data_IF_308743175335
#
_entry.id   IF_308743175335
#
_cell.length_a   1.000
_cell.length_b   1.000
_cell.length_c   1.000
_cell.angle_alpha   90.00
_cell.angle_beta   90.00
_cell.angle_gamma   90.00
#
_symmetry.space_group_name_H-M   'P 1'
#
loop_
_entity.id
_entity.type
_entity.pdbx_description
1 polymer ?
#
# COMPACT_ATOMS: atom_id res chain seq x y z
N UNK A 1 13.68 -5.63 22.50
CA UNK A 1 12.49 -5.78 22.14
C UNK A 1 11.65 -4.27 23.05
N UNK A 2 10.39 -4.50 22.08
CA UNK A 2 9.41 -3.23 22.05
C UNK A 2 8.22 -3.04 23.38
N UNK A 3 8.18 -4.39 23.83
CA UNK A 3 7.38 -4.39 25.28
C UNK A 3 8.25 -5.09 26.29
N UNK A 4 7.98 -4.29 27.08
CA UNK A 4 8.42 -4.94 28.73
C UNK A 4 7.14 -4.81 29.62
N UNK A 5 6.98 -5.94 30.30
CA UNK A 5 7.03 -7.16 29.84
C UNK A 5 6.61 -7.69 28.89
N UNK A 6 6.43 -8.05 28.34
CA UNK A 6 6.02 -9.09 26.88
C UNK A 6 4.46 -9.02 26.42
N UNK A 7 4.37 -8.63 25.33
CA UNK A 7 2.81 -8.59 25.23
C UNK A 7 1.61 -10.25 25.13
N UNK A 8 0.83 -10.47 25.92
CA UNK A 8 0.27 -11.42 25.76
C UNK A 8 0.33 -12.31 24.51
N UNK A 9 0.34 -13.59 24.49
CA UNK A 9 0.80 -14.75 23.75
C UNK A 9 -0.54 -14.51 22.53
N UNK A 10 -2.35 -14.49 23.08
CA UNK A 10 -3.07 -13.69 22.31
C UNK A 10 -2.93 -13.10 20.95
N UNK A 11 -2.31 -12.22 21.28
CA UNK A 11 -2.13 -10.49 21.10
C UNK A 11 -1.05 -10.69 19.99
N UNK A 12 -0.29 -11.20 20.20
CA UNK A 12 1.17 -11.74 19.62
C UNK A 12 0.51 -12.28 18.14
N UNK A 13 -0.12 -13.39 18.98
CA UNK A 13 -0.87 -14.08 17.50
C UNK A 13 -1.93 -13.50 16.44
N UNK A 14 -2.29 -13.23 17.00
CA UNK A 14 -3.36 -11.96 16.51
C UNK A 14 -2.47 -10.99 14.97
N UNK A 15 -1.12 -10.42 15.93
CA UNK A 15 -0.10 -9.27 15.07
C UNK A 15 0.30 -10.60 13.74
N UNK A 16 1.02 -11.51 14.70
CA UNK A 16 1.66 -12.03 13.45
C UNK A 16 0.87 -12.95 12.26
N UNK A 17 -0.58 -12.68 12.68
CA UNK A 17 -1.70 -13.47 12.13
C UNK A 17 -1.99 -12.28 10.34
N UNK A 18 -2.37 -11.44 11.27
CA UNK A 18 -2.82 -10.14 10.39
C UNK A 18 -1.68 -9.78 9.17
N UNK A 19 -2.23 -9.71 8.11
CA UNK A 19 -1.66 -9.53 6.63
C UNK A 19 -1.85 -8.16 6.96
N UNK A 20 -0.14 -7.57 6.49
CA UNK A 20 0.25 -5.63 6.35
C UNK A 20 0.94 -5.86 4.60
N UNK A 21 -0.30 -5.34 3.67
CA UNK A 21 0.09 -5.43 2.17
C UNK A 21 1.41 -4.69 1.97
N UNK A 22 1.21 -4.00 0.68
CA UNK A 22 1.94 -3.60 -0.10
C UNK A 22 1.10 -2.37 -1.06
N UNK A 23 1.24 -1.67 -1.44
CA UNK A 23 0.67 -1.17 -2.56
C UNK A 23 1.03 0.30 -1.95
N UNK A 24 1.28 1.27 -3.11
CA UNK A 24 1.88 2.39 -3.96
C UNK A 24 1.14 3.15 -5.14
N UNK A 25 1.34 4.30 -5.44
CA UNK A 25 0.98 4.98 -5.97
C UNK A 25 2.44 5.64 -6.82
N UNK A 26 2.89 5.45 -8.41
CA UNK A 26 3.91 5.82 -8.74
C UNK A 26 3.21 7.03 -9.64
N UNK A 27 4.14 8.04 -9.40
CA UNK A 27 3.21 9.65 -10.35
C UNK A 27 4.69 9.65 -11.58
N UNK A 28 4.21 9.61 -12.72
CA UNK A 28 5.12 9.69 -13.78
C UNK A 28 4.71 11.34 -14.39
N UNK A 29 5.43 12.39 -14.14
CA UNK A 29 5.48 13.53 -15.33
C UNK A 29 5.96 14.19 -15.94
N UNK A 30 5.09 14.39 -17.11
CA UNK A 30 6.08 14.35 -18.30
C UNK A 30 5.70 16.00 -19.02
N UNK A 31 6.47 16.38 -19.68
CA UNK A 31 6.82 17.95 -19.97
C UNK A 31 5.27 18.16 -20.88
N UNK A 32 4.49 17.52 -21.70
CA UNK A 32 3.15 17.65 -22.49
C UNK A 32 3.20 16.09 -22.75
N UNK A 33 1.63 15.42 -22.65
CA UNK A 33 1.52 14.27 -22.71
C UNK A 33 1.67 13.59 -24.14
N UNK A 34 1.99 12.63 -24.15
CA UNK A 34 2.48 12.27 -25.26
C UNK A 34 1.10 10.88 -25.50
N UNK A 35 0.14 10.87 -25.11
CA UNK A 35 -1.02 10.14 -25.32
C UNK A 35 -1.98 11.02 -25.80
N UNK A 36 -2.99 10.30 -25.97
CA UNK A 36 -4.36 10.68 -26.10
C UNK A 36 -5.50 11.59 -25.01
N UNK A 37 -5.86 13.25 -25.61
CA UNK A 37 -6.05 13.82 -24.54
C UNK A 37 -7.70 12.90 -24.29
N UNK A 38 -7.97 12.46 -25.11
CA UNK A 38 -9.56 11.19 -24.42
C UNK A 38 -9.42 9.94 -23.68
N UNK A 39 -8.09 9.90 -23.47
CA UNK A 39 -7.28 8.84 -22.37
C UNK A 39 -7.70 9.25 -21.06
N UNK A 40 -8.68 8.26 -20.79
CA UNK A 40 -8.79 8.20 -18.57
C UNK A 40 -7.72 7.17 -18.14
N UNK A 41 -7.53 6.27 -19.06
CA UNK A 41 -5.90 5.39 -18.16
C UNK A 41 -5.47 4.46 -19.81
N UNK A 42 -4.26 3.93 -19.39
CA UNK A 42 -3.46 3.42 -20.39
C UNK A 42 -3.39 2.18 -19.13
N UNK A 43 -3.23 0.77 -20.14
CA UNK A 43 -3.73 -0.49 -19.24
C UNK A 43 -2.59 -1.45 -20.52
N UNK A 44 -1.00 -1.96 -19.70
CA UNK A 44 -0.24 -2.24 -20.54
C UNK A 44 -0.85 -4.06 -20.74
N UNK A 45 -0.26 -4.29 -21.52
CA UNK A 45 -0.62 -5.62 -22.07
C UNK A 45 0.74 -6.49 -22.25
N UNK A 46 1.57 -6.58 -21.79
CA UNK A 46 3.15 -6.93 -22.29
C UNK A 46 3.02 -8.71 -22.80
N UNK A 47 2.86 -8.65 -23.93
CA UNK A 47 2.67 -10.10 -24.61
C UNK A 47 4.01 -10.50 -24.84
N UNK A 48 4.18 -11.43 -24.83
CA UNK A 48 5.67 -12.29 -25.34
C UNK A 48 5.86 -12.19 -27.08
N UNK A 49 6.69 -11.72 -27.60
CA UNK A 49 6.91 -11.55 -29.22
C UNK A 49 5.21 -11.17 -29.73
N UNK A 50 4.66 -10.24 -29.25
CA UNK A 50 3.43 -9.68 -30.07
C UNK A 50 4.02 -8.62 -30.22
N UNK A 51 4.76 -7.57 -29.55
CA UNK A 51 4.96 -5.41 -29.92
C UNK A 51 6.47 -5.97 -29.69
N UNK A 52 7.33 -6.91 -29.66
CA UNK A 52 8.56 -6.82 -29.17
C UNK A 52 9.12 -8.31 -29.33
N UNK A 53 10.72 -8.74 -29.63
CA UNK A 53 10.98 -9.69 -29.36
C UNK A 53 11.77 -9.83 -28.10
N UNK A 54 11.88 -11.13 -27.24
CA UNK A 54 12.53 -11.10 -26.22
C UNK A 54 11.20 -10.97 -24.80
N UNK A 55 11.61 -11.43 -23.64
CA UNK A 55 11.22 -11.43 -22.64
C UNK A 55 10.74 -10.40 -22.40
N UNK A 56 9.51 -10.30 -21.12
CA UNK A 56 9.18 -9.27 -20.18
C UNK A 56 10.06 -9.46 -18.91
N UNK A 57 10.02 -8.09 -18.89
CA UNK A 57 10.45 -7.85 -17.24
C UNK A 57 9.90 -8.02 -16.23
N UNK A 58 10.23 -8.30 -15.19
CA UNK A 58 9.28 -8.34 -13.61
C UNK A 58 8.59 -7.18 -13.57
N UNK A 59 9.52 -6.46 -13.93
CA UNK A 59 9.06 -4.87 -13.24
C UNK A 59 7.74 -4.23 -14.55
N UNK A 60 7.90 -4.74 -15.60
CA UNK A 60 6.49 -4.73 -16.46
C UNK A 60 5.41 -5.27 -16.51
N UNK A 61 5.86 -6.56 -15.56
CA UNK A 61 3.96 -7.53 -15.22
C UNK A 61 4.10 -6.38 -13.91
N UNK A 62 4.51 -5.57 -13.19
CA UNK A 62 3.47 -5.28 -12.13
C UNK A 62 2.82 -3.44 -12.64
N UNK A 63 3.63 -3.34 -14.24
CA UNK A 63 3.27 -2.10 -14.78
C UNK A 63 1.89 -2.29 -15.19
N UNK A 64 0.64 -2.36 -14.71
CA UNK A 64 -0.52 -3.01 -15.20
C UNK A 64 -1.38 -2.01 -15.79
N UNK A 65 -1.58 -0.81 -14.85
CA UNK A 65 -2.36 0.21 -14.73
C UNK A 65 -1.30 1.46 -14.89
N UNK A 66 -2.16 2.46 -16.22
CA UNK A 66 -1.75 4.05 -15.90
C UNK A 66 -2.74 4.62 -15.62
N UNK A 67 -3.05 5.76 -14.88
CA UNK A 67 -4.21 6.57 -15.13
C UNK A 67 -4.14 8.20 -15.15
N UNK A 68 -4.84 8.93 -15.98
CA UNK A 68 -4.53 9.93 -16.04
C UNK A 68 -5.03 11.11 -15.24
N UNK A 69 -3.79 11.88 -14.21
CA UNK A 69 -4.51 12.51 -13.35
C UNK A 69 -5.50 13.71 -13.41
N UNK A 70 -6.49 13.94 -13.08
CA UNK A 70 -7.63 14.97 -13.94
C UNK A 70 -6.93 16.56 -13.44
N UNK A 71 -6.13 16.15 -12.91
CA UNK A 71 -6.12 17.42 -12.13
C UNK A 71 -4.25 18.34 -12.63
N UNK A 72 -3.60 17.47 -12.89
CA UNK A 72 -2.39 17.46 -14.26
C UNK A 72 -2.62 16.70 -15.11
N UNK A 73 -3.08 16.96 -16.56
CA UNK A 73 -3.33 15.97 -17.19
C UNK A 73 -2.19 15.46 -18.21
N UNK A 74 -0.63 16.08 -17.87
CA UNK A 74 0.18 15.50 -18.06
C UNK A 74 1.10 14.70 -17.62
N UNK A 75 0.73 14.08 -16.49
CA UNK A 75 0.70 13.31 -15.31
C UNK A 75 -0.17 11.90 -15.40
N UNK A 76 0.48 10.88 -15.65
CA UNK A 76 0.60 9.37 -15.17
C UNK A 76 0.61 8.90 -13.67
N UNK A 77 -0.23 8.06 -13.25
CA UNK A 77 -0.18 7.27 -11.88
C UNK A 77 -0.40 5.89 -12.40
N UNK A 78 0.65 5.54 -12.16
CA UNK A 78 0.55 3.88 -11.74
C UNK A 78 0.22 2.86 -10.52
N UNK A 79 -0.77 2.15 -10.47
CA UNK A 79 -1.33 1.50 -9.29
C UNK A 79 -0.60 0.18 -9.41
N UNK A 80 0.63 0.01 -8.25
CA UNK A 80 1.65 -1.39 -8.45
C UNK A 80 1.02 -1.61 -6.86
N UNK A 81 0.96 -3.49 -6.63
CA UNK A 81 0.15 -3.83 -5.88
C UNK A 81 0.89 -5.23 -5.65
N UNK A 82 1.08 -5.92 -4.68
CA UNK A 82 1.37 -7.08 -4.32
C UNK A 82 2.62 -7.42 -4.37
N UNK A 83 3.66 -8.05 -4.88
CA UNK A 83 5.09 -8.55 -5.19
C UNK A 83 5.64 -6.83 -5.36
N UNK A 84 4.80 -5.93 -6.05
CA UNK A 84 5.49 -4.97 -7.10
C UNK A 84 6.24 -4.16 -6.42
N UNK A 85 5.45 -3.37 -5.50
CA UNK A 85 6.21 -2.53 -4.37
C UNK A 85 7.63 -2.51 -4.06
N UNK A 86 7.88 -3.98 -3.47
CA UNK A 86 9.29 -4.13 -3.37
C UNK A 86 9.99 -3.99 -4.40
N UNK A 87 9.91 -4.99 -5.46
CA UNK A 87 10.29 -4.73 -6.73
C UNK A 87 10.79 -3.36 -7.43
N UNK A 88 9.21 -2.35 -7.22
CA UNK A 88 10.35 -0.89 -7.24
C UNK A 88 10.88 -0.23 -6.22
N UNK A 89 10.24 -0.50 -5.48
CA UNK A 89 11.69 0.26 -3.98
C UNK A 89 13.25 -0.56 -4.04
N UNK A 90 13.19 -1.43 -4.78
CA UNK A 90 14.89 -1.59 -5.24
C UNK A 90 15.09 -0.49 -6.41
N UNK A 91 14.70 -0.50 -7.06
CA UNK A 91 14.82 0.58 -8.50
C UNK A 91 15.26 2.09 -7.96
N UNK A 92 16.40 2.68 -8.67
CA UNK A 92 16.46 4.24 -8.50
C UNK A 92 15.20 4.82 -9.97
N UNK A 93 15.35 5.92 -10.11
CA UNK A 93 14.26 6.67 -10.61
C UNK A 93 14.31 6.51 -12.15
N UNK A 94 16.00 6.51 -12.49
CA UNK A 94 16.47 6.48 -13.61
C UNK A 94 16.16 5.00 -13.99
N UNK A 95 16.53 4.21 -13.68
CA UNK A 95 16.07 2.78 -13.71
C UNK A 95 14.34 2.55 -14.44
N UNK A 96 13.70 2.96 -13.66
CA UNK A 96 12.47 2.91 -13.23
C UNK A 96 11.66 4.17 -14.83
N UNK A 97 12.00 5.29 -15.11
CA UNK A 97 12.32 5.91 -16.29
C UNK A 97 12.47 5.31 -17.05
N UNK A 98 13.54 4.52 -17.54
CA UNK A 98 13.99 3.65 -18.78
C UNK A 98 13.16 2.28 -18.94
N UNK A 99 12.57 1.69 -17.74
CA UNK A 99 11.63 0.68 -18.07
C UNK A 99 10.43 0.92 -17.91
N UNK A 100 9.97 2.35 -17.66
CA UNK A 100 8.48 2.72 -17.99
C UNK A 100 8.24 3.32 -19.41
N UNK A 101 9.67 4.12 -19.97
CA UNK A 101 9.55 4.90 -21.15
C UNK A 101 9.68 3.38 -22.50
N UNK A 102 10.33 2.06 -22.32
CA UNK A 102 10.13 1.04 -23.24
C UNK A 102 9.11 0.56 -23.50
N UNK A 103 8.53 0.30 -22.03
CA UNK A 103 7.15 -0.46 -22.15
C UNK A 103 6.23 0.62 -23.12
N UNK A 104 6.03 1.24 -22.53
CA UNK A 104 4.81 2.44 -23.45
C UNK A 104 5.51 2.23 -25.51
N UNK A 105 7.19 2.69 -25.58
CA UNK A 105 7.71 2.46 -26.51
C UNK A 105 7.26 1.39 -27.51
N UNK A 106 7.27 0.32 -26.76
CA UNK A 106 6.92 -1.10 -27.18
C UNK A 106 5.07 -1.15 -27.54
N UNK A 107 4.73 -0.78 -26.30
CA UNK A 107 3.19 -0.52 -26.57
C UNK A 107 2.50 0.13 -27.50
N UNK A 108 3.37 1.37 -27.60
CA UNK A 108 2.47 2.30 -29.14
C UNK A 108 3.37 2.53 -30.10
N UNK A 109 4.21 1.63 -30.08
CA UNK A 109 5.18 1.20 -31.63
C UNK A 109 5.60 2.35 -32.24
N UNK A 110 6.10 3.52 -31.12
CA UNK A 110 6.60 4.74 -30.70
C UNK A 110 7.84 5.09 -30.11
N UNK A 111 8.78 4.81 -31.07
CA UNK A 111 10.39 5.00 -30.20
C UNK A 111 10.63 6.17 -29.46
N UNK A 112 9.54 7.47 -30.17
CA UNK A 112 9.86 9.10 -29.73
C UNK A 112 9.40 9.47 -28.54
N UNK A 113 8.24 8.57 -27.59
CA UNK A 113 7.72 8.65 -26.52
C UNK A 113 8.99 9.28 -25.67
N UNK A 114 8.87 10.09 -25.00
CA UNK A 114 10.10 11.13 -23.69
C UNK A 114 10.00 10.30 -22.61
N UNK A 115 11.30 10.14 -22.04
CA UNK A 115 10.89 10.01 -20.62
C UNK A 115 10.13 10.62 -19.64
N UNK A 116 10.05 10.44 -18.43
CA UNK A 116 9.02 11.23 -17.68
C UNK A 116 10.21 12.50 -16.97
N UNK A 117 9.81 13.42 -17.10
CA UNK A 117 10.60 14.39 -16.11
C UNK A 117 11.13 14.49 -14.56
N UNK A 118 9.71 13.82 -13.95
CA UNK A 118 9.87 13.59 -12.56
C UNK A 118 8.87 12.21 -12.26
N UNK A 119 10.08 11.65 -11.31
CA UNK A 119 8.74 10.18 -10.74
C UNK A 119 8.50 10.83 -9.27
N UNK A 120 7.40 10.74 -8.85
CA UNK A 120 7.04 11.09 -7.51
C UNK A 120 6.88 9.48 -7.05
N UNK A 121 6.72 8.91 -6.03
CA UNK A 121 6.45 7.96 -5.22
C UNK A 121 7.32 7.88 -3.57
N UNK A 122 6.81 7.05 -3.22
CA UNK A 122 6.94 6.84 -1.57
C UNK A 122 7.48 5.10 -1.17
N UNK A 123 8.38 4.80 -1.01
CA UNK A 123 8.73 3.78 -0.95
C UNK A 123 8.39 2.83 0.13
N UNK A 124 6.96 3.08 0.10
CA UNK A 124 6.34 2.15 1.72
C UNK A 124 7.37 1.21 2.78
N UNK A 125 7.71 0.17 1.72
CA UNK A 125 8.17 -0.81 2.03
C UNK A 125 9.53 -0.48 3.02
N UNK A 126 10.87 0.40 2.54
CA UNK A 126 11.45 0.66 2.96
C UNK A 126 11.52 1.83 3.69
N UNK A 127 10.26 1.89 4.55
CA UNK A 127 10.02 2.78 5.64
C UNK A 127 10.16 2.53 7.10
N UNK A 128 10.61 2.54 7.70
CA UNK A 128 10.47 1.81 8.92
C UNK A 128 9.22 2.14 10.03
N UNK A 129 9.31 3.34 9.76
CA UNK A 129 7.42 4.06 10.57
C UNK A 129 6.48 3.18 10.24
N UNK A 130 6.24 2.61 8.87
CA UNK A 130 5.43 2.13 7.91
C UNK A 130 5.27 0.78 7.83
N UNK A 131 6.95 -0.26 7.16
CA UNK A 131 6.93 -1.33 6.44
C UNK A 131 5.91 -1.88 5.87
N UNK A 132 4.83 -1.13 4.95
CA UNK A 132 3.91 -1.53 4.40
C UNK A 132 2.59 -0.78 4.13
N UNK A 133 1.68 -0.49 3.38
CA UNK A 133 0.61 -0.15 3.32
C UNK A 133 -0.50 0.15 4.37
N UNK A 134 -0.92 -0.83 4.30
CA UNK A 134 -2.55 -1.26 4.96
C UNK A 134 -2.61 -2.64 5.66
N UNK A 135 -3.21 -2.86 6.79
CA UNK A 135 -3.59 -4.15 7.12
C UNK A 135 -4.69 -4.92 5.99
N UNK A 136 -4.45 -6.44 6.38
CA UNK A 136 -5.66 -7.01 4.93
C UNK A 136 -5.93 -8.77 5.87
N UNK A 137 -7.05 -9.18 5.75
CA UNK A 137 -7.19 -10.60 6.04
C UNK A 137 -6.38 -11.57 5.45
N UNK A 138 -5.28 -11.71 5.82
CA UNK A 138 -4.36 -12.73 5.40
C UNK A 138 -4.55 -14.43 5.46
N UNK A 139 -4.28 -15.53 4.36
CA UNK A 139 -4.53 -16.65 4.64
C UNK A 139 -4.06 -17.18 6.11
N UNK A 140 -3.22 -16.90 6.38
CA UNK A 140 -2.79 -17.42 8.15
C UNK A 140 -4.19 -16.84 8.79
N UNK A 141 -4.88 -15.72 8.73
CA UNK A 141 -5.69 -14.94 9.93
C UNK A 141 -7.01 -16.01 9.75
N UNK A 142 -7.01 -15.91 8.42
CA UNK A 142 -8.04 -16.99 8.20
C UNK A 142 -8.32 -18.48 8.56
N UNK A 143 -7.65 -19.19 8.34
CA UNK A 143 -6.87 -20.47 9.13
C UNK A 143 -7.45 -20.40 10.47
N UNK A 144 -6.79 -19.86 11.20
CA UNK A 144 -6.64 -19.51 12.43
C UNK A 144 -7.92 -18.99 12.98
N UNK A 145 -8.90 -18.36 12.45
CA UNK A 145 -10.74 -18.12 12.29
C UNK A 145 -10.77 -16.92 13.61
N UNK A 146 -8.66 -16.02 13.23
CA UNK A 146 -9.19 -15.01 14.09
C UNK A 146 -9.74 -13.41 13.37
N UNK A 147 -10.31 -12.92 14.35
CA UNK A 147 -11.13 -11.71 13.34
C UNK A 147 -10.63 -10.61 13.56
N UNK A 148 -10.28 -10.20 12.41
CA UNK A 148 -9.67 -8.56 12.27
C UNK A 148 -9.80 -7.58 13.81
N UNK A 149 -10.91 -7.36 14.27
CA UNK A 149 -11.11 -6.58 15.17
C UNK A 149 -10.66 -7.34 16.78
N UNK A 150 -10.03 -8.46 16.60
CA UNK A 150 -8.98 -8.93 18.32
C UNK A 150 -7.79 -7.89 18.20
N UNK A 151 -7.12 -7.57 17.04
CA UNK A 151 -6.35 -6.61 17.52
C UNK A 151 -6.71 -5.16 18.32
N UNK A 152 -8.20 -4.98 18.31
CA UNK A 152 -8.50 -3.69 19.25
C UNK A 152 -8.62 -4.21 20.86
N UNK A 153 -8.66 -5.65 20.60
CA UNK A 153 -9.04 -6.15 22.18
C UNK A 153 -7.44 -5.39 23.12
N UNK A 154 -7.98 -4.54 24.64
CA UNK A 154 -7.16 -4.16 25.64
C UNK A 154 -5.84 -5.33 26.25
N UNK A 155 -5.02 -5.00 26.29
CA UNK A 155 -3.74 -5.86 27.21
C UNK A 155 -4.17 -4.69 28.17
N UNK A 156 -4.51 -6.11 29.34
CA UNK A 156 -5.22 -5.45 30.55
C UNK A 156 -4.28 -5.87 31.88
N UNK A 157 -3.82 -5.45 32.73
CA UNK A 157 -3.21 -5.85 34.26
C UNK A 157 -3.94 -5.61 35.32
N UNK A 158 -4.47 -7.17 35.83
CA UNK A 158 -5.42 -6.67 37.34
C UNK A 158 -6.50 -6.41 36.69
N UNK A 159 -7.36 -6.93 35.48
CA UNK A 159 -8.47 -6.12 35.05
C UNK A 159 -8.41 -4.57 34.35
N UNK A 160 -7.44 -4.36 34.94
CA UNK A 160 -6.91 -2.68 34.10
C UNK A 160 -6.63 -2.71 33.13
N UNK A 161 -7.35 -1.93 31.75
CA UNK A 161 -6.32 -1.77 31.15
C UNK A 161 -5.56 -0.44 30.70
N UNK A 162 -4.17 -1.67 30.29
CA UNK A 162 -2.69 -0.30 30.28
C UNK A 162 -2.36 -0.29 28.82
N UNK A 163 -2.90 -1.31 28.31
CA UNK A 163 -2.47 -0.85 26.62
C UNK A 163 -3.72 -1.37 25.79
N UNK A 164 -3.90 0.47 25.07
CA UNK A 164 -4.88 0.30 23.98
C UNK A 164 -4.25 0.52 22.30
N UNK A 165 -5.22 0.11 21.78
CA UNK A 165 -4.56 -0.51 20.20
C UNK A 165 -5.95 0.32 19.59
N UNK A 166 -5.51 1.21 18.37
CA UNK A 166 -6.19 2.15 17.76
C UNK A 166 -5.57 2.20 16.40
N UNK A 167 -5.68 2.44 15.51
CA UNK A 167 -5.53 2.64 13.93
C UNK A 167 -5.91 1.53 12.90
N UNK A 168 -6.19 1.56 11.69
CA UNK A 168 -6.81 1.25 10.61
C UNK A 168 -7.09 -0.41 10.88
N UNK A 169 -5.89 -0.92 11.22
CA UNK A 169 -6.17 -2.62 11.51
C UNK A 169 -6.92 -2.91 12.85
N UNK A 170 -7.43 -1.96 13.68
CA UNK A 170 -8.28 -1.84 14.60
C UNK A 170 -9.96 -1.91 14.74
N UNK A 171 -10.05 -1.45 13.69
CA UNK A 171 -11.59 -1.40 12.34
C UNK A 171 -12.54 -2.69 12.40
N UNK A 172 -13.71 -3.17 13.01
CA UNK A 172 -13.79 -4.52 12.35
C UNK A 172 -14.57 -4.62 11.46
N UNK A 173 -14.79 -3.71 10.50
CA UNK A 173 -15.33 -3.62 8.98
C UNK A 173 -15.05 -2.70 7.92
N UNK A 174 -14.46 -1.48 8.78
CA UNK A 174 -13.71 -0.49 7.90
C UNK A 174 -12.06 -0.61 7.81
N UNK A 175 -11.62 -1.69 8.31
CA UNK A 175 -9.75 -1.36 8.46
C UNK A 175 -9.40 -0.96 6.60
N UNK A 176 -8.18 -1.12 6.35
CA UNK A 176 -7.69 -0.22 5.66
C UNK A 176 -8.06 1.50 4.87
N UNK A 177 -8.47 2.08 5.64
CA UNK A 177 -9.19 3.27 5.80
C UNK A 177 -8.75 4.39 6.72
N UNK A 178 -9.07 5.67 6.36
CA UNK A 178 -8.21 6.72 7.10
C UNK A 178 -9.78 6.36 8.08
N UNK A 179 -10.97 6.51 7.74
CA UNK A 179 -12.17 6.31 8.37
C UNK A 179 -11.99 5.55 9.38
N UNK A 180 -11.52 4.50 9.05
CA UNK A 180 -11.37 3.28 10.11
C UNK A 180 -10.45 3.76 11.21
N UNK A 181 -9.20 4.21 10.68
CA UNK A 181 -8.39 5.09 11.79
C UNK A 181 -8.75 5.89 12.34
N UNK A 182 -9.52 6.83 12.33
CA UNK A 182 -10.01 7.99 12.75
C UNK A 182 -11.04 7.39 13.86
N UNK A 183 -12.22 6.51 13.30
CA UNK A 183 -13.06 5.63 14.61
C UNK A 183 -12.56 5.00 15.91
N UNK A 184 -11.21 4.32 15.34
CA UNK A 184 -10.65 3.48 16.49
C UNK A 184 -10.16 4.44 17.16
N UNK A 185 -9.33 5.69 16.64
CA UNK A 185 -8.99 6.73 17.64
C UNK A 185 -9.79 6.90 18.53
N UNK A 186 -10.98 7.87 18.25
CA UNK A 186 -12.39 7.79 18.92
C UNK A 186 -12.72 6.88 19.82
N UNK A 187 -13.19 5.51 19.33
CA UNK A 187 -12.98 4.91 20.40
C UNK A 187 -12.01 4.28 21.59
N UNK A 188 -10.79 4.10 21.57
CA UNK A 188 -9.87 4.13 22.27
C UNK A 188 -9.72 5.41 23.62
N UNK A 189 -9.60 6.79 22.90
CA UNK A 189 -10.26 8.47 23.76
C UNK A 189 -10.99 7.83 24.54
N UNK A 190 -12.45 7.58 23.97
CA UNK A 190 -13.86 7.50 24.47
C UNK A 190 -13.70 6.29 25.94
N UNK A 191 -12.99 5.32 25.35
CA UNK A 191 -12.56 4.14 26.71
C UNK A 191 -11.73 4.76 27.81
N UNK A 192 -10.78 5.30 27.21
CA UNK A 192 -9.50 5.79 28.41
C UNK A 192 -10.48 6.89 29.08
N UNK A 193 -11.35 7.98 28.71
CA UNK A 193 -12.07 8.79 29.46
C UNK A 193 -12.71 8.06 29.99
N UNK A 194 -13.97 6.66 30.07
CA UNK A 194 -15.07 6.39 31.29
C UNK A 194 -14.02 5.24 31.95
N UNK A 195 -12.89 4.90 31.73
CA UNK A 195 -11.94 4.50 32.86
C UNK A 195 -11.70 5.29 34.00
N UNK A 196 -11.33 6.43 33.39
CA UNK A 196 -10.87 7.73 34.55
C UNK A 196 -12.35 7.93 35.21
N UNK A 197 -13.07 8.27 34.45
CA UNK A 197 -14.51 8.59 35.44
C UNK A 197 -15.52 7.77 36.63
N UNK A 198 -14.76 6.41 35.85
CA UNK A 198 -15.61 5.32 37.04
C UNK A 198 -14.76 5.00 38.14
N UNK A 199 -13.14 5.59 37.99
CA UNK A 199 -12.47 5.36 39.53
C UNK A 199 -12.73 6.76 40.19
N UNK A 200 -13.61 7.62 40.12
CA UNK A 200 -14.01 8.74 40.92
C UNK A 200 -15.37 7.92 41.65
#
# INVERSE_FOLDING_TARGET
MLFEPQLPRHKQKVIESIGFGSSQKIFFSYKEPFWNSTFTSITPLPIKNCNRKGDINNIENELISFQVVKWAPNVLMAWVAGDGPILMDELNDNELSSKVTNLFRDMFLNSTIPFPDTIIRTKWHKNDLFNGSYSYVSKKQANLKIKHWELSIPVKVERVPRILFAGEATHHRIFETAVGAYLTGRREAERIQIYYTKLK
#
